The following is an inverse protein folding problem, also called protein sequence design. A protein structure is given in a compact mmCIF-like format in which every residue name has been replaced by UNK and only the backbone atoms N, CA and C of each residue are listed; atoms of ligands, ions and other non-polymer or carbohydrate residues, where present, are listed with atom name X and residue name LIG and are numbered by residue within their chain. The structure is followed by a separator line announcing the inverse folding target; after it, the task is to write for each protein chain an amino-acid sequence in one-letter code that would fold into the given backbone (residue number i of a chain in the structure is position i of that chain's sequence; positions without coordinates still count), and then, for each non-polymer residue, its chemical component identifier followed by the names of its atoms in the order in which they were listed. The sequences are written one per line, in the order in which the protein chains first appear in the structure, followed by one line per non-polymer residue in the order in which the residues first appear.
data_IF_219100604206
#
_entry.id   IF_219100604206
#
_cell.length_a   1.000
_cell.length_b   1.000
_cell.length_c   1.000
_cell.angle_alpha   90.00
_cell.angle_beta   90.00
_cell.angle_gamma   90.00
#
_symmetry.space_group_name_H-M   'P 1'
#
loop_
_entity.id
_entity.type
_entity.pdbx_description
1 polymer ?
#
# COMPACT_ATOMS: atom_id res chain seq x y z
N UNK A 1 -29.25 3.14 17.66
CA UNK A 1 -27.76 3.09 18.52
C UNK A 1 -27.37 1.63 18.59
N UNK A 2 -26.11 0.99 18.33
CA UNK A 2 -25.28 0.07 18.86
C UNK A 2 -24.18 -0.42 18.28
N UNK A 3 -22.91 0.30 18.54
CA UNK A 3 -21.89 -0.50 19.06
C UNK A 3 -21.26 -1.32 18.25
N UNK A 4 -20.49 -0.60 17.02
CA UNK A 4 -18.71 -1.02 16.85
C UNK A 4 -18.49 0.35 16.26
N UNK A 5 -17.07 0.83 17.46
CA UNK A 5 -16.33 -0.01 17.88
C UNK A 5 -15.10 1.20 17.84
N UNK A 6 -14.02 1.55 18.66
CA UNK A 6 -13.22 2.41 19.08
C UNK A 6 -12.13 2.71 18.11
N UNK A 7 -11.14 3.27 18.29
CA UNK A 7 -9.76 3.20 17.21
C UNK A 7 -9.62 1.94 16.69
N UNK A 8 -9.22 1.82 15.79
CA UNK A 8 -8.72 0.26 15.24
C UNK A 8 -7.59 -0.34 16.17
N UNK A 9 -7.27 -1.73 16.42
CA UNK A 9 -6.02 -2.00 17.32
C UNK A 9 -4.85 -1.79 16.36
N UNK A 10 -4.10 -2.05 16.92
CA UNK A 10 -2.31 -1.14 16.42
C UNK A 10 -2.05 -2.81 16.33
N UNK A 11 -1.79 -3.39 15.16
CA UNK A 11 -1.36 -4.36 15.31
C UNK A 11 0.31 -4.92 15.50
N UNK A 12 1.17 -3.89 14.88
CA UNK A 12 1.98 -3.69 15.47
C UNK A 12 2.66 -2.19 15.68
N UNK A 13 4.08 -2.37 16.37
CA UNK A 13 4.59 -1.21 16.45
C UNK A 13 5.90 -1.12 16.30
N UNK A 14 6.71 -0.28 15.47
CA UNK A 14 8.33 -0.21 15.19
C UNK A 14 8.59 0.93 15.59
N UNK A 15 9.82 0.46 16.30
CA UNK A 15 10.26 1.71 17.54
C UNK A 15 12.35 1.89 16.21
N UNK A 16 12.44 3.01 16.31
CA UNK A 16 13.27 3.31 16.03
C UNK A 16 14.91 2.34 16.54
N UNK A 17 15.07 2.21 18.06
CA UNK A 17 15.91 1.75 19.12
C UNK A 17 15.39 0.11 19.44
N UNK A 18 14.03 -0.09 19.34
CA UNK A 18 14.03 -1.38 19.84
C UNK A 18 13.41 -2.03 19.04
N UNK A 19 13.18 -1.87 17.91
CA UNK A 19 12.37 -3.02 16.48
C UNK A 19 11.33 -3.12 16.32
N UNK A 20 10.51 -3.89 16.17
CA UNK A 20 9.32 -4.12 15.74
C UNK A 20 8.59 -4.90 16.83
N UNK A 21 7.43 -4.53 17.20
CA UNK A 21 6.74 -5.17 18.52
C UNK A 21 5.71 -5.23 18.57
N UNK A 22 4.70 -6.62 19.13
CA UNK A 22 3.70 -6.35 18.88
C UNK A 22 2.96 -5.86 20.07
N UNK A 23 1.76 -5.15 19.88
CA UNK A 23 2.05 -3.94 21.47
C UNK A 23 0.86 -5.13 21.92
N UNK A 24 0.98 -5.28 23.60
CA UNK A 24 0.07 -5.78 24.14
C UNK A 24 -0.77 -4.49 25.32
N UNK A 25 -1.38 -5.15 26.24
CA UNK A 25 -2.31 -3.59 26.72
C UNK A 25 -1.60 -2.79 27.16
N UNK A 26 -0.61 -2.85 28.19
CA UNK A 26 0.47 -1.82 28.96
C UNK A 26 1.28 -1.39 27.72
N UNK A 27 1.21 -2.01 26.80
CA UNK A 27 2.76 -1.09 25.51
C UNK A 27 2.15 0.26 25.29
N UNK A 28 2.69 1.01 26.09
CA UNK A 28 3.02 2.79 25.83
C UNK A 28 3.10 2.85 24.61
N UNK A 29 2.60 3.77 23.69
CA UNK A 29 3.23 4.59 22.62
C UNK A 29 3.62 5.97 22.74
N UNK A 30 5.05 5.77 21.84
CA UNK A 30 5.92 6.84 22.41
C UNK A 30 5.89 8.12 20.55
N UNK A 31 6.42 9.16 20.62
CA UNK A 31 6.58 9.75 19.72
C UNK A 31 7.97 9.44 18.86
N UNK A 32 7.21 9.14 17.44
CA UNK A 32 8.33 8.64 16.33
C UNK A 32 7.55 6.76 16.33
N UNK A 33 7.19 6.51 16.98
CA UNK A 33 6.76 4.87 16.82
C UNK A 33 5.71 5.23 15.44
N UNK A 34 5.96 4.03 14.53
CA UNK A 34 4.95 3.84 13.23
C UNK A 34 4.60 2.66 13.79
N UNK A 35 2.91 3.12 13.74
CA UNK A 35 2.07 1.89 14.18
C UNK A 35 1.77 1.20 12.80
N UNK A 36 1.53 -0.32 12.75
CA UNK A 36 1.19 -1.14 11.90
C UNK A 36 -0.59 -1.25 12.06
N UNK A 37 -1.99 -0.63 11.72
CA UNK A 37 -3.28 -0.99 11.32
C UNK A 37 -3.67 -1.53 10.42
N UNK A 38 -4.84 -2.66 10.93
CA UNK A 38 -5.43 -3.45 9.98
C UNK A 38 -7.08 -3.05 10.02
N UNK A 39 -7.66 -2.83 8.91
CA UNK A 39 -8.68 -2.02 8.57
C UNK A 39 -9.45 -2.77 7.44
N UNK A 40 -10.99 -2.79 7.79
CA UNK A 40 -11.70 -2.85 6.67
C UNK A 40 -12.28 -1.97 6.47
N UNK A 41 -12.73 -1.59 4.65
CA UNK A 41 -13.23 -0.50 4.12
C UNK A 41 -12.48 0.68 4.58
N UNK A 42 -12.18 2.08 3.38
CA UNK A 42 -11.65 3.11 3.41
C UNK A 42 -12.30 3.98 4.74
N UNK A 43 -13.52 3.71 4.99
CA UNK A 43 -14.21 4.83 6.13
C UNK A 43 -12.87 4.46 7.38
N UNK A 44 -12.58 3.62 7.76
CA UNK A 44 -11.82 3.37 8.86
C UNK A 44 -10.43 3.88 8.52
N UNK A 45 -9.85 4.12 7.48
CA UNK A 45 -8.59 4.52 7.52
C UNK A 45 -8.84 6.02 7.66
N UNK A 46 -9.69 7.13 6.67
CA UNK A 46 -9.52 8.62 7.51
C UNK A 46 -10.41 8.84 8.74
N UNK A 47 -10.48 7.83 9.66
CA UNK A 47 -10.74 7.54 11.02
C UNK A 47 -9.31 7.86 11.77
N UNK A 48 -8.37 6.40 11.31
CA UNK A 48 -6.68 6.52 11.91
C UNK A 48 -6.25 7.56 11.39
N UNK A 49 -6.44 8.19 10.31
CA UNK A 49 -5.72 9.43 10.06
C UNK A 49 -5.71 10.26 10.63
N UNK A 50 -7.14 10.85 10.78
CA UNK A 50 -7.57 11.77 11.88
C UNK A 50 -7.12 11.74 13.04
N UNK A 51 -6.86 10.38 13.87
CA UNK A 51 -6.93 10.27 14.96
C UNK A 51 -5.22 10.45 15.60
N UNK A 52 -4.99 10.08 14.21
CA UNK A 52 -3.08 9.99 14.22
C UNK A 52 -2.80 11.96 14.50
N UNK A 53 -3.30 12.49 14.42
CA UNK A 53 -3.18 13.68 14.16
C UNK A 53 -2.78 14.60 12.18
N UNK A 54 -3.34 13.56 11.76
CA UNK A 54 -3.00 13.94 10.22
C UNK A 54 -4.48 14.51 9.47
N UNK A 55 -4.03 15.73 9.04
CA UNK A 55 -4.94 16.56 7.97
C UNK A 55 -4.81 16.01 6.88
N UNK A 56 -6.14 15.18 6.14
CA UNK A 56 -6.11 14.91 4.95
C UNK A 56 -6.40 15.81 3.93
N UNK A 57 -5.17 16.15 2.72
CA UNK A 57 -5.75 17.12 1.89
C UNK A 57 -6.83 16.93 1.21
N UNK A 58 -7.55 18.01 1.10
CA UNK A 58 -8.75 18.00 0.33
C UNK A 58 -8.20 17.02 -0.87
N UNK A 59 -9.15 15.96 -1.85
CA UNK A 59 -8.89 15.22 -2.66
C UNK A 59 -10.15 16.19 -3.61
N UNK A 60 -9.43 16.42 -4.92
CA UNK A 60 -10.55 17.48 -5.98
C UNK A 60 -11.61 16.27 -6.36
N UNK A 61 -12.87 16.30 -6.66
CA UNK A 61 -13.57 15.51 -7.08
C UNK A 61 -13.01 15.26 -8.73
N UNK A 62 -12.42 16.15 -9.17
CA UNK A 62 -12.01 16.18 -10.58
C UNK A 62 -10.54 16.66 -10.61
N UNK A 63 -9.33 15.99 -10.20
CA UNK A 63 -7.94 16.22 -10.28
C UNK A 63 -7.51 16.28 -11.47
N UNK A 64 -6.37 17.47 -11.51
CA UNK A 64 -5.53 18.23 -12.60
C UNK A 64 -4.33 16.93 -12.13
N UNK A 65 -3.94 15.81 -13.10
CA UNK A 65 -2.87 14.86 -13.04
C UNK A 65 -1.71 15.49 -14.40
N UNK A 66 -0.81 15.50 -14.19
CA UNK A 66 0.12 15.59 -14.50
C UNK A 66 1.28 14.20 -14.90
N UNK A 67 1.28 13.67 -15.74
CA UNK A 67 2.80 12.67 -16.08
C UNK A 67 3.74 12.97 -16.86
N UNK A 68 4.60 12.75 -15.99
CA UNK A 68 6.17 12.72 -16.83
C UNK A 68 6.29 11.43 -17.72
N UNK A 69 6.34 11.07 -18.67
CA UNK A 69 6.56 9.65 -19.19
C UNK A 69 5.48 9.21 -20.21
N UNK A 70 5.51 9.21 -21.42
CA UNK A 70 4.91 8.62 -22.14
C UNK A 70 5.12 6.95 -21.96
N UNK A 71 5.48 6.75 -21.11
CA UNK A 71 5.81 5.25 -21.05
C UNK A 71 4.85 4.25 -21.37
N UNK A 72 5.09 2.67 -21.24
CA UNK A 72 4.26 1.98 -20.85
C UNK A 72 3.23 1.82 -19.41
N UNK A 73 4.06 2.46 -18.47
CA UNK A 73 3.34 2.85 -17.16
C UNK A 73 2.77 3.97 -17.05
N UNK A 74 3.11 5.28 -17.89
CA UNK A 74 2.89 6.37 -18.19
C UNK A 74 0.77 5.90 -18.75
N UNK A 75 1.03 5.48 -19.66
CA UNK A 75 -0.03 5.31 -20.60
C UNK A 75 -1.15 4.25 -20.07
N UNK A 76 -0.78 3.46 -18.89
CA UNK A 76 -1.90 2.99 -18.19
C UNK A 76 -2.31 3.73 -16.79
N UNK A 77 -1.05 4.64 -16.43
CA UNK A 77 -1.64 5.68 -15.45
C UNK A 77 -2.75 6.44 -15.73
N UNK A 78 -2.56 7.64 -17.51
CA UNK A 78 -3.20 8.07 -18.03
C UNK A 78 -4.90 7.75 -17.92
N UNK A 79 -4.60 6.62 -18.39
CA UNK A 79 -6.26 5.51 -18.78
C UNK A 79 -6.79 5.38 -17.18
N UNK A 80 -6.38 5.23 -16.63
CA UNK A 80 -6.74 4.84 -15.12
C UNK A 80 -7.53 6.34 -14.60
N UNK A 81 -6.91 7.28 -14.62
CA UNK A 81 -6.98 8.57 -14.17
C UNK A 81 -8.48 9.02 -15.41
N UNK A 82 -7.99 9.21 -16.37
CA UNK A 82 -9.22 9.56 -17.12
C UNK A 82 -9.94 9.10 -16.71
N UNK A 83 -10.31 7.52 -16.61
CA UNK A 83 -11.52 6.72 -15.77
C UNK A 83 -12.15 7.15 -14.99
N UNK A 84 -11.36 7.63 -13.87
CA UNK A 84 -11.70 8.14 -12.72
C UNK A 84 -12.30 9.80 -12.99
N UNK A 85 -12.64 10.17 -13.97
CA UNK A 85 -12.60 11.83 -14.11
C UNK A 85 -11.68 12.45 -14.21
N UNK A 86 -10.82 12.08 -13.93
CA UNK A 86 -9.71 13.39 -14.14
C UNK A 86 -9.20 14.14 -15.58
N UNK A 87 -8.78 15.37 -15.51
CA UNK A 87 -7.97 15.94 -16.35
C UNK A 87 -6.26 15.52 -16.25
N UNK A 88 -5.75 14.68 -17.72
CA UNK A 88 -4.71 14.54 -17.48
C UNK A 88 -3.46 15.33 -18.74
N UNK A 89 -2.27 15.79 -17.94
CA UNK A 89 -1.33 15.89 -18.94
C UNK A 89 -0.12 14.78 -19.01
N UNK A 90 0.10 14.19 -20.50
CA UNK A 90 1.59 13.33 -20.38
C UNK A 90 2.33 14.37 -21.15
N UNK A 91 3.17 14.32 -20.63
CA UNK A 91 4.64 15.00 -21.21
C UNK A 91 5.72 14.03 -21.15
N UNK A 92 6.43 13.96 -22.57
CA UNK A 92 7.23 12.91 -22.52
C UNK A 92 8.56 13.87 -23.66
N UNK A 93 10.07 13.52 -22.69
CA UNK A 93 10.77 13.93 -23.83
C UNK A 93 11.08 13.07 -25.12
N UNK A 94 10.57 11.37 -25.32
CA UNK A 94 10.56 10.83 -26.08
C UNK A 94 8.99 11.56 -27.42
N UNK A 95 9.50 12.15 -28.46
CA UNK A 95 8.76 12.39 -29.34
C UNK A 95 8.22 11.23 -30.02
N UNK A 96 8.58 10.27 -30.17
CA UNK A 96 8.14 9.20 -30.46
C UNK A 96 7.25 8.35 -29.99
N UNK A 97 7.47 8.01 -28.51
CA UNK A 97 6.54 8.04 -27.31
C UNK A 97 5.29 8.81 -27.25
N UNK A 98 5.27 9.78 -27.52
CA UNK A 98 4.37 10.77 -27.34
C UNK A 98 3.36 10.52 -28.50
N UNK A 99 4.16 10.56 -29.85
CA UNK A 99 3.33 10.35 -31.19
C UNK A 99 2.34 9.25 -30.88
N UNK A 100 3.24 8.23 -30.23
CA UNK A 100 2.35 6.69 -30.51
C UNK A 100 1.03 6.83 -29.32
N UNK A 101 1.51 7.79 -28.29
CA UNK A 101 0.44 7.63 -27.15
C UNK A 101 -1.07 8.83 -28.05
N UNK A 102 -0.68 9.99 -28.66
CA UNK A 102 -1.63 10.75 -29.26
C UNK A 102 -2.52 10.05 -30.26
N UNK A 103 -1.38 9.21 -31.13
CA UNK A 103 -2.70 8.27 -32.11
C UNK A 103 -3.06 7.09 -31.25
N UNK A 104 -2.99 6.86 -30.12
CA UNK A 104 -3.87 5.80 -29.22
C UNK A 104 -5.17 6.03 -29.23
N UNK A 105 -6.08 4.86 -28.82
CA UNK A 105 -7.55 4.90 -28.75
C UNK A 105 -7.67 5.82 -26.97
N UNK A 106 -6.58 5.89 -26.71
CA UNK A 106 -6.26 7.02 -25.15
C UNK A 106 -6.55 8.09 -25.38
N UNK A 107 -5.50 8.41 -26.23
CA UNK A 107 -4.98 9.75 -27.35
C UNK A 107 -6.36 10.93 -27.48
N UNK A 108 -7.37 10.04 -28.01
CA UNK A 108 -8.79 10.47 -28.44
C UNK A 108 -9.53 10.87 -27.52
N UNK A 109 -8.78 10.49 -26.40
CA UNK A 109 -10.42 10.82 -24.90
C UNK A 109 -10.16 12.75 -24.79
N UNK A 110 -11.09 12.88 -24.58
CA UNK A 110 -11.50 14.79 -24.51
C UNK A 110 -10.63 15.42 -23.12
N UNK A 111 -10.42 14.70 -22.33
CA UNK A 111 -9.24 15.28 -21.26
C UNK A 111 -7.99 14.71 -21.38
N UNK A 112 -7.61 14.70 -22.17
CA UNK A 112 -5.89 14.48 -22.17
C UNK A 112 -5.27 15.31 -23.34
N UNK A 113 -4.31 15.54 -22.81
CA UNK A 113 -3.28 16.89 -23.44
C UNK A 113 -1.95 15.45 -23.46
N UNK A 114 -1.44 15.53 -24.65
CA UNK A 114 0.13 15.01 -24.61
C UNK A 114 1.14 15.55 -25.46
N UNK A 115 2.64 15.88 -25.05
CA UNK A 115 3.05 17.05 -24.87
C UNK A 115 4.66 16.48 -25.25
N UNK A 116 5.10 16.69 -26.11
CA UNK A 116 6.72 16.74 -26.38
C UNK A 116 7.15 18.06 -25.93
N UNK A 117 8.14 17.58 -24.91
CA UNK A 117 9.52 18.51 -24.61
C UNK A 117 10.70 18.13 -23.49
N UNK A 118 11.30 18.79 -23.15
CA UNK A 118 12.28 18.68 -22.28
C UNK A 118 11.66 18.92 -20.92
N UNK A 119 12.03 17.99 -20.22
CA UNK A 119 11.03 17.55 -18.65
C UNK A 119 12.32 19.16 -17.56
N UNK A 120 13.44 19.10 -18.08
CA UNK A 120 13.74 20.06 -17.43
C UNK A 120 13.74 21.40 -17.16
N UNK A 121 13.43 21.60 -18.56
CA UNK A 121 13.25 23.17 -18.75
C UNK A 121 11.43 23.97 -18.16
N UNK A 122 12.34 24.47 -16.84
CA UNK A 122 11.39 25.26 -16.29
C UNK A 122 9.96 25.94 -16.69
N UNK A 123 10.93 26.94 -17.63
CA UNK A 123 9.86 27.70 -18.42
C UNK A 123 8.84 27.09 -19.38
N UNK A 124 9.04 25.88 -20.03
CA UNK A 124 7.78 24.96 -20.46
C UNK A 124 7.26 24.40 -19.31
N UNK A 125 7.83 23.79 -18.21
CA UNK A 125 6.46 23.27 -17.50
C UNK A 125 5.55 24.51 -16.66
N UNK A 126 6.29 25.97 -16.53
CA UNK A 126 5.49 26.98 -16.39
C UNK A 126 4.22 27.40 -17.31
N UNK A 127 4.71 27.66 -18.75
CA UNK A 127 3.79 27.73 -19.38
C UNK A 127 2.50 26.48 -19.87
N UNK A 128 2.46 25.57 -19.15
CA UNK A 128 1.56 24.20 -18.82
C UNK A 128 1.24 24.42 -17.74
N UNK A 129 1.47 25.61 -16.68
CA UNK A 129 0.65 25.84 -15.75
C UNK A 129 0.63 24.83 -14.16
N UNK A 130 1.96 23.98 -14.77
CA UNK A 130 2.00 22.94 -13.64
C UNK A 130 1.95 22.90 -12.32
N UNK A 131 1.96 24.23 -11.61
CA UNK A 131 1.99 24.52 -10.37
C UNK A 131 0.33 24.39 -10.09
N UNK A 132 -0.85 24.84 -11.12
CA UNK A 132 -2.23 24.76 -10.65
C UNK A 132 -2.38 22.95 -10.67
N UNK A 133 -1.63 22.25 -11.29
CA UNK A 133 -2.07 20.33 -11.20
C UNK A 133 -1.69 19.90 -9.61
N UNK A 134 -2.81 19.02 -9.30
CA UNK A 134 -3.43 18.75 -8.19
C UNK A 134 -2.32 17.36 -7.53
N UNK A 135 -1.97 16.92 -8.73
CA UNK A 135 -1.15 15.43 -8.96
C UNK A 135 0.16 15.80 -10.05
N UNK A 136 1.01 15.11 -9.69
CA UNK A 136 2.45 15.27 -10.84
C UNK A 136 2.58 13.30 -10.39
N UNK A 137 3.06 12.56 -11.92
CA UNK A 137 3.66 11.40 -11.63
C UNK A 137 4.72 11.36 -12.42
N UNK A 138 5.94 10.84 -11.86
CA UNK A 138 6.97 10.68 -12.79
C UNK A 138 7.41 9.02 -12.92
N UNK A 139 7.28 8.74 -14.12
CA UNK A 139 7.32 7.17 -14.42
C UNK A 139 8.15 7.42 -16.05
N UNK A 140 9.14 7.70 -16.21
CA UNK A 140 10.42 7.84 -16.99
C UNK A 140 10.96 6.46 -17.35
N UNK A 141 12.04 6.24 -17.94
CA UNK A 141 13.14 5.21 -17.79
C UNK A 141 14.23 5.42 -16.55
N UNK A 142 14.72 6.61 -16.44
CA UNK A 142 15.65 6.96 -15.72
C UNK A 142 15.34 7.50 -14.38
N UNK A 143 15.99 6.78 -13.57
CA UNK A 143 15.09 7.10 -11.95
C UNK A 143 15.55 8.43 -11.43
N UNK A 144 17.20 8.86 -12.00
CA UNK A 144 17.48 10.10 -11.70
C UNK A 144 16.63 11.36 -12.22
N UNK A 145 15.99 11.34 -13.13
CA UNK A 145 15.10 12.07 -14.55
C UNK A 145 14.10 12.24 -13.72
N UNK A 146 13.23 11.10 -13.54
CA UNK A 146 11.85 10.98 -11.83
C UNK A 146 12.20 11.70 -10.68
N UNK A 147 13.24 11.51 -10.53
CA UNK A 147 13.42 12.52 -9.11
C UNK A 147 13.32 13.79 -9.53
N UNK A 148 14.19 14.03 -10.19
CA UNK A 148 14.29 15.65 -10.79
C UNK A 148 13.05 16.29 -11.04
N UNK A 149 12.36 15.65 -12.16
CA UNK A 149 11.14 16.12 -12.04
C UNK A 149 10.23 15.93 -11.39
N UNK A 150 9.71 15.09 -10.89
CA UNK A 150 9.60 14.97 -9.46
C UNK A 150 9.72 16.45 -8.42
N UNK A 151 10.92 16.66 -8.03
CA UNK A 151 11.03 17.54 -7.09
C UNK A 151 10.73 19.10 -7.38
N UNK A 152 11.22 19.06 -9.38
CA UNK A 152 10.37 20.15 -9.59
C UNK A 152 9.09 20.57 -10.07
N UNK A 153 8.29 19.66 -9.96
CA UNK A 153 6.87 19.82 -9.70
C UNK A 153 6.52 20.31 -8.47
N UNK A 154 7.01 19.63 -7.60
CA UNK A 154 6.75 19.86 -6.43
C UNK A 154 7.13 21.27 -5.85
N UNK A 155 8.16 21.86 -6.13
CA UNK A 155 8.83 23.02 -6.05
C UNK A 155 7.80 24.31 -6.88
N UNK A 156 7.36 23.88 -7.80
CA UNK A 156 6.18 24.80 -9.13
C UNK A 156 5.04 24.68 -8.43
N UNK A 157 4.94 23.86 -7.06
CA UNK A 157 3.52 24.21 -6.06
C UNK A 157 2.57 22.62 -5.79
N UNK A 158 2.91 21.76 -6.85
CA UNK A 158 1.63 21.03 -7.19
C UNK A 158 1.81 20.00 -5.50
N UNK A 159 0.38 19.57 -5.08
CA UNK A 159 0.68 19.51 -3.59
C UNK A 159 1.17 18.08 -3.64
N UNK A 160 1.09 16.82 -4.55
CA UNK A 160 0.99 15.70 -4.10
C UNK A 160 1.86 15.52 -5.54
N UNK A 161 2.87 14.72 -5.44
CA UNK A 161 4.39 14.49 -6.60
C UNK A 161 4.32 13.16 -5.80
N UNK A 162 4.76 12.10 -7.14
CA UNK A 162 4.85 10.78 -7.07
C UNK A 162 5.85 10.85 -8.27
N UNK A 163 6.41 8.94 -7.78
CA UNK A 163 7.54 8.76 -8.76
C UNK A 163 7.66 7.25 -8.50
N UNK A 164 7.88 6.28 -9.67
CA UNK A 164 8.10 5.06 -9.81
C UNK A 164 9.75 5.20 -10.15
N UNK A 165 10.44 3.66 -9.11
CA UNK A 165 11.62 3.91 -9.34
C UNK A 165 12.10 2.89 -9.82
N UNK A 166 12.75 2.06 -10.49
CA UNK A 166 13.91 0.78 -10.30
C UNK A 166 14.21 0.75 -9.32
N UNK A 167 15.18 0.86 -8.35
CA UNK A 167 15.81 1.23 -7.55
C UNK A 167 15.29 1.26 -5.84
N UNK A 168 14.96 0.66 -5.39
CA UNK A 168 14.04 0.21 -3.93
C UNK A 168 15.53 1.24 -2.95
N UNK A 169 16.31 1.35 -2.89
CA UNK A 169 17.20 2.26 -2.23
C UNK A 169 17.23 3.48 -2.57
N UNK A 170 17.30 4.17 -3.51
CA UNK A 170 16.69 5.34 -3.92
C UNK A 170 15.27 6.19 -3.46
N UNK A 171 14.28 4.73 -3.68
CA UNK A 171 12.62 4.81 -3.30
C UNK A 171 12.76 5.52 -1.70
N UNK A 172 13.52 4.43 -1.13
CA UNK A 172 13.83 4.82 0.24
C UNK A 172 14.31 5.93 0.84
N UNK A 173 15.06 6.97 0.02
CA UNK A 173 15.89 7.80 -0.03
C UNK A 173 14.80 9.00 -0.20
N UNK A 174 14.29 8.98 -1.45
CA UNK A 174 13.53 10.28 -1.61
C UNK A 174 12.07 10.27 -0.77
N UNK A 175 11.47 8.86 -0.62
CA UNK A 175 10.31 9.44 0.65
C UNK A 175 10.88 10.07 1.72
N UNK A 176 12.13 10.56 2.02
CA UNK A 176 12.81 11.59 3.01
C UNK A 176 12.66 12.44 2.72
N UNK A 177 12.65 12.91 1.62
CA UNK A 177 12.98 14.30 0.60
C UNK A 177 11.88 14.78 0.16
N UNK A 178 11.37 16.13 0.71
CA UNK A 178 10.25 16.31 0.13
C UNK A 178 8.71 16.11 0.33
N UNK A 179 8.11 16.61 -0.30
CA UNK A 179 6.59 15.81 -0.28
C UNK A 179 6.46 15.02 -1.17
N UNK A 180 7.40 13.87 -1.55
CA UNK A 180 6.77 13.30 -2.92
C UNK A 180 6.89 11.73 -2.54
N UNK A 181 6.17 10.66 -3.13
CA UNK A 181 5.78 9.35 -2.85
C UNK A 181 6.62 8.45 -3.90
N UNK A 182 7.33 7.92 -3.26
CA UNK A 182 8.38 6.80 -4.22
C UNK A 182 7.69 5.82 -3.87
N UNK A 183 7.36 4.92 -5.46
CA UNK A 183 7.16 3.65 -5.90
C UNK A 183 8.54 2.80 -6.26
N UNK A 184 8.95 1.70 -5.87
CA UNK A 184 9.93 0.56 -6.36
C UNK A 184 9.45 -0.28 -7.01
N UNK A 185 9.78 -0.43 -8.35
CA UNK A 185 9.11 -1.68 -9.31
C UNK A 185 9.70 -3.14 -8.60
N UNK A 186 11.19 -3.01 -8.66
CA UNK A 186 11.84 -4.10 -7.82
C UNK A 186 11.28 -4.98 -6.95
N UNK A 187 10.62 -4.01 -5.93
CA UNK A 187 9.88 -4.15 -4.40
C UNK A 187 8.39 -4.86 -4.93
N UNK A 188 7.88 -4.24 -5.90
CA UNK A 188 6.30 -4.33 -6.03
C UNK A 188 6.51 -6.02 -6.58
N UNK A 189 7.47 -6.10 -7.67
CA UNK A 189 7.89 -7.21 -8.17
C UNK A 189 8.42 -8.33 -7.51
N UNK A 190 9.51 -8.47 -6.17
CA UNK A 190 9.48 -8.97 -5.44
C UNK A 190 8.30 -9.52 -4.36
N UNK A 191 7.51 -8.51 -4.04
CA UNK A 191 6.21 -8.80 -3.24
C UNK A 191 5.04 -9.94 -3.67
N UNK A 192 5.26 -9.41 -5.20
CA UNK A 192 3.92 -10.49 -6.17
C UNK A 192 4.80 -11.58 -6.43
N UNK A 193 6.31 -11.85 -5.88
CA UNK A 193 6.92 -13.32 -6.52
C UNK A 193 6.65 -13.68 -4.83
N UNK A 194 7.21 -13.21 -3.67
CA UNK A 194 6.89 -13.48 -2.58
C UNK A 194 5.26 -14.12 -2.15
N UNK A 195 4.77 -13.39 -2.49
CA UNK A 195 3.02 -14.40 -2.12
C UNK A 195 3.01 -15.48 -3.52
N UNK A 196 3.86 -15.70 -4.04
CA UNK A 196 3.57 -17.33 -4.92
C UNK A 196 4.68 -18.63 -4.18
N UNK A 197 5.61 -17.64 -3.75
CA UNK A 197 7.03 -18.88 -3.50
C UNK A 197 6.85 -18.90 -1.89
N UNK A 198 6.21 -18.21 -1.07
CA UNK A 198 5.62 -18.64 -0.05
C UNK A 198 4.02 -19.72 -0.07
N UNK A 199 4.77 -20.99 0.03
CA UNK A 199 3.94 -22.45 -0.63
C UNK A 199 3.50 -23.18 0.82
N UNK A 200 3.99 -22.79 2.54
CA UNK A 200 3.60 -23.46 3.15
C UNK A 200 2.29 -23.51 4.07
N UNK A 201 1.67 -22.13 3.79
CA UNK A 201 0.28 -21.75 3.97
C UNK A 201 -0.43 -20.76 2.96
N UNK A 202 -1.40 -21.55 2.29
CA UNK A 202 -2.04 -20.47 0.70
C UNK A 202 -2.53 -19.59 1.50
N UNK A 203 -1.63 -18.44 0.95
CA UNK A 203 -2.33 -17.09 1.26
C UNK A 203 -1.03 -16.17 0.61
N UNK A 204 -1.39 -14.74 0.58
CA UNK A 204 -0.20 -13.59 0.36
C UNK A 204 0.79 -13.61 1.84
N UNK A 205 1.93 -13.23 0.83
CA UNK A 205 2.60 -12.76 2.04
C UNK A 205 3.13 -11.68 1.72
N UNK A 206 3.56 -10.57 2.78
CA UNK A 206 3.99 -9.05 2.07
C UNK A 206 4.73 -8.60 3.62
N UNK A 207 6.00 -8.23 3.00
CA UNK A 207 6.74 -7.65 4.06
C UNK A 207 7.00 -5.97 4.08
N UNK A 208 6.22 -5.65 5.30
CA UNK A 208 6.01 -3.75 5.78
C UNK A 208 7.27 -3.17 5.80
N UNK A 209 7.13 -2.59 4.40
CA UNK A 209 8.59 -1.72 4.55
C UNK A 209 8.23 -0.82 5.16
N UNK A 210 7.32 0.20 6.10
CA UNK A 210 7.28 1.33 7.24
C UNK A 210 7.30 0.55 8.58
N UNK A 211 7.52 -1.00 8.59
CA UNK A 211 7.54 -1.45 9.84
C UNK A 211 8.19 -2.87 9.64
N UNK A 212 10.00 -2.34 9.96
CA UNK A 212 10.33 -3.45 9.51
C UNK A 212 10.17 -4.75 10.50
N UNK A 213 11.04 -5.68 9.93
CA UNK A 213 10.60 -7.29 10.60
C UNK A 213 8.89 -7.93 10.66
N UNK A 214 8.09 -7.15 9.73
CA UNK A 214 6.65 -7.41 10.31
C UNK A 214 6.04 -8.36 9.09
N UNK A 215 5.52 -9.45 9.30
CA UNK A 215 4.69 -9.70 7.77
C UNK A 215 3.21 -9.93 8.08
N UNK A 216 2.96 -9.32 7.33
CA UNK A 216 1.67 -9.91 6.95
C UNK A 216 0.98 -10.83 6.00
N UNK A 217 0.36 -11.90 6.08
CA UNK A 217 0.16 -13.03 5.57
C UNK A 217 -1.25 -13.20 5.56
N UNK A 218 -2.10 -13.94 5.04
CA UNK A 218 -2.89 -15.33 5.37
C UNK A 218 -2.90 -16.59 4.85
N UNK A 219 -3.96 -17.45 5.62
CA UNK A 219 -3.73 -18.13 6.40
C UNK A 219 -5.07 -18.91 5.94
N UNK A 220 -5.83 -20.44 5.40
CA UNK A 220 -6.81 -20.81 5.19
C UNK A 220 -6.54 -22.72 6.58
N UNK A 221 -7.47 -22.29 7.24
CA UNK A 221 -7.86 -23.12 8.27
C UNK A 221 -8.48 -24.13 7.41
N UNK A 222 -7.33 -24.72 7.30
CA UNK A 222 -8.37 -26.47 6.82
C UNK A 222 -9.18 -27.39 7.29
N UNK A 223 -9.48 -28.60 6.95
CA UNK A 223 -10.26 -29.14 7.68
C UNK A 223 -9.67 -29.93 8.47
N UNK A 224 -8.18 -30.81 8.51
CA UNK A 224 -7.35 -31.39 9.38
C UNK A 224 -6.58 -30.73 10.21
N UNK A 225 -6.66 -29.47 10.59
CA UNK A 225 -5.94 -28.44 11.29
C UNK A 225 -6.29 -28.31 12.75
N UNK A 226 -5.72 -28.59 13.47
CA UNK A 226 -5.53 -28.71 15.01
C UNK A 226 -5.80 -27.17 15.87
N UNK A 227 -6.73 -26.68 15.48
CA UNK A 227 -6.73 -25.39 15.74
C UNK A 227 -8.70 -25.15 15.69
N UNK A 228 -8.97 -26.06 14.53
CA UNK A 228 -10.66 -26.10 14.58
C UNK A 228 -10.94 -26.11 16.35
N UNK A 229 -11.95 -25.36 16.69
CA UNK A 229 -12.46 -24.92 17.56
C UNK A 229 -11.65 -24.38 18.82
N UNK A 230 -10.15 -23.94 18.69
CA UNK A 230 -9.92 -23.22 19.18
C UNK A 230 -9.94 -21.71 19.19
N UNK A 231 -9.72 -21.01 20.54
CA UNK A 231 -9.44 -19.70 20.64
C UNK A 231 -8.64 -19.03 19.66
N UNK A 232 -8.45 -17.57 19.51
CA UNK A 232 -7.68 -16.87 18.33
C UNK A 232 -6.53 -16.64 19.15
N UNK A 233 -6.63 -16.76 20.87
CA UNK A 233 -5.51 -16.28 21.91
C UNK A 233 -4.43 -17.50 21.86
N UNK A 234 -5.17 -19.17 21.45
CA UNK A 234 -4.32 -20.15 21.35
C UNK A 234 -2.48 -20.13 20.17
N UNK A 235 -3.04 -19.39 19.37
CA UNK A 235 -2.57 -18.86 18.06
C UNK A 235 -1.94 -18.14 18.46
N UNK A 236 -2.23 -17.04 19.01
CA UNK A 236 -1.68 -15.59 19.00
C UNK A 236 -0.53 -15.80 20.70
N UNK A 237 -1.02 -16.67 21.02
CA UNK A 237 0.08 -16.60 22.63
C UNK A 237 1.08 -17.86 21.98
N UNK A 238 0.26 -18.91 22.31
CA UNK A 238 0.93 -20.61 21.92
C UNK A 238 1.62 -20.32 21.04
N UNK A 239 1.06 -20.54 19.93
CA UNK A 239 1.96 -20.41 18.60
C UNK A 239 2.65 -19.86 18.38
N UNK A 240 2.69 -18.42 18.23
CA UNK A 240 2.93 -17.12 18.01
C UNK A 240 4.11 -16.47 19.19
N UNK A 241 3.95 -17.07 20.33
CA UNK A 241 4.55 -16.64 21.42
C UNK A 241 4.27 -15.14 21.32
N UNK A 242 3.01 -14.33 21.54
CA UNK A 242 3.02 -13.19 21.47
C UNK A 242 3.46 -12.79 20.39
N UNK A 243 4.20 -13.11 19.44
CA UNK A 243 4.50 -12.29 18.11
C UNK A 243 3.99 -13.03 16.79
N UNK A 244 2.39 -13.13 17.10
CA UNK A 244 1.60 -13.08 15.87
C UNK A 244 0.37 -12.41 16.37
N UNK A 245 -0.61 -11.78 15.76
CA UNK A 245 -1.48 -11.48 15.77
C UNK A 245 -2.59 -11.88 14.67
N UNK A 246 -3.63 -12.39 15.07
CA UNK A 246 -4.90 -12.30 14.03
C UNK A 246 -5.90 -10.89 13.88
N UNK A 247 -5.49 -10.46 12.53
CA UNK A 247 -6.35 -8.99 12.39
C UNK A 247 -7.47 -9.30 11.95
N UNK A 248 -8.06 -10.29 10.68
CA UNK A 248 -9.58 -10.48 10.30
C UNK A 248 -9.79 -12.15 10.33
N UNK A 249 -10.77 -12.44 10.66
CA UNK A 249 -11.18 -14.33 10.07
C UNK A 249 -12.41 -13.55 9.36
N UNK A 250 -12.27 -14.37 8.04
CA UNK A 250 -12.73 -14.38 6.73
C UNK A 250 -13.59 -15.57 6.59
N UNK A 251 -14.95 -15.35 7.07
CA UNK A 251 -15.95 -16.94 7.52
C UNK A 251 -16.72 -17.02 6.28
N UNK A 252 -17.30 -17.68 5.38
CA UNK A 252 -18.12 -18.30 4.99
C UNK A 252 -19.37 -18.18 5.50
N UNK A 253 -20.61 -17.29 5.54
CA UNK A 253 -21.33 -17.25 5.87
C UNK A 253 -23.04 -18.27 5.03
N UNK A 254 -23.84 -18.06 6.09
CA UNK A 254 -25.10 -19.08 4.66
C UNK A 254 -25.47 -18.05 3.84
N UNK A 255 -25.73 -19.28 2.61
CA UNK A 255 -25.70 -18.28 1.31
C UNK A 255 -24.01 -18.02 0.43
N UNK A 256 -22.94 -18.46 0.95
CA UNK A 256 -22.01 -18.07 0.29
C UNK A 256 -21.30 -16.76 0.25
N UNK A 257 -22.17 -16.32 1.34
CA UNK A 257 -21.58 -14.82 1.40
C UNK A 257 -20.32 -15.17 2.39
N UNK A 258 -19.60 -14.21 2.21
CA UNK A 258 -18.28 -13.83 2.58
C UNK A 258 -18.56 -12.91 4.02
N UNK A 259 -17.93 -13.38 5.37
CA UNK A 259 -18.11 -11.73 6.50
C UNK A 259 -16.97 -11.70 6.89
N UNK A 260 -16.41 -10.69 6.69
CA UNK A 260 -14.83 -10.26 7.70
C UNK A 260 -15.64 -9.88 8.84
N UNK A 261 -14.35 -10.48 9.64
CA UNK A 261 -14.99 -10.38 11.41
C UNK A 261 -13.62 -9.58 12.07
N UNK A 262 -13.64 -8.79 12.33
CA UNK A 262 -12.13 -8.51 13.65
C UNK A 262 -12.01 -9.36 14.42
N UNK A 263 -10.67 -10.51 14.45
CA UNK A 263 -10.33 -11.12 14.95
C UNK A 263 -10.80 -10.50 16.98
N UNK A 264 -11.14 -11.20 17.35
CA UNK A 264 -10.74 -10.90 19.06
C UNK A 264 -10.42 -12.32 19.88
N UNK A 265 -9.73 -12.03 20.80
CA UNK A 265 -9.01 -13.16 21.79
C UNK A 265 -9.33 -14.64 21.91
N UNK A 266 -11.31 -14.09 21.86
CA UNK A 266 -12.09 -15.16 22.43
C UNK A 266 -12.76 -16.19 21.39
N UNK A 267 -12.96 -15.72 20.00
CA UNK A 267 -13.09 -15.97 18.80
C UNK A 267 -12.48 -17.56 18.68
N UNK A 268 -13.64 -18.55 18.00
CA UNK A 268 -12.98 -19.38 17.69
C UNK A 268 -12.96 -19.71 16.03
N UNK A 269 -11.69 -20.85 16.04
CA UNK A 269 -11.64 -20.44 14.63
C UNK A 269 -12.31 -21.83 13.89
N UNK A 270 -12.69 -21.67 12.51
CA UNK A 270 -13.51 -22.96 12.37
C UNK A 270 -12.61 -23.29 10.99
N UNK A 271 -13.43 -24.44 10.16
CA UNK A 271 -12.89 -25.20 8.79
C UNK A 271 -13.14 -24.32 7.47
N UNK A 272 -12.01 -23.97 6.81
CA UNK A 272 -12.43 -22.77 6.08
C UNK A 272 -12.47 -21.14 6.35
N UNK A 273 -12.11 -21.39 7.48
CA UNK A 273 -11.59 -19.56 7.94
C UNK A 273 -10.18 -19.23 7.47
N UNK A 274 -10.40 -18.25 6.75
CA UNK A 274 -9.39 -17.64 6.18
C UNK A 274 -8.73 -16.16 6.99
N UNK A 275 -7.88 -16.48 7.23
CA UNK A 275 -7.32 -15.50 8.57
C UNK A 275 -6.26 -14.48 7.85
N UNK A 276 -6.64 -13.13 7.97
CA UNK A 276 -5.13 -12.41 7.80
C UNK A 276 -4.70 -11.92 9.25
N UNK A 277 -3.06 -12.10 9.53
CA UNK A 277 -2.28 -12.72 10.13
C UNK A 277 -1.18 -11.28 10.16
N UNK A 278 -0.59 -10.98 11.35
CA UNK A 278 0.55 -10.24 11.17
C UNK A 278 1.69 -10.74 12.15
N UNK A 279 2.93 -11.37 11.90
CA UNK A 279 3.74 -12.16 12.07
C UNK A 279 5.46 -11.21 12.11
N UNK A 280 5.54 -11.54 13.19
CA UNK A 280 7.41 -11.10 13.35
C UNK A 280 8.06 -12.32 12.56
N UNK A 281 9.16 -11.58 11.82
CA UNK A 281 9.75 -12.05 10.94
C UNK A 281 10.60 -13.57 11.23
N UNK A 282 10.64 -13.48 12.27
CA UNK A 282 11.56 -14.56 13.48
C UNK A 282 10.65 -15.93 13.70
N UNK A 283 9.20 -15.56 13.42
CA UNK A 283 8.19 -16.48 14.17
C UNK A 283 7.21 -16.80 13.18
N UNK A 284 7.43 -16.41 11.63
CA UNK A 284 6.50 -17.04 10.75
C UNK A 284 6.93 -18.76 10.39
N UNK A 285 7.99 -19.51 10.59
CA UNK A 285 8.52 -20.66 10.39
C UNK A 285 7.19 -21.92 11.66
N UNK A 286 7.20 -20.64 12.86
CA UNK A 286 6.52 -21.51 14.28
C UNK A 286 5.05 -21.67 13.43
N UNK A 287 4.59 -20.29 13.21
CA UNK A 287 3.39 -19.80 13.30
C UNK A 287 2.62 -21.15 11.82
N UNK A 288 3.37 -20.84 10.88
CA UNK A 288 3.88 -21.78 9.56
C UNK A 288 2.65 -23.29 9.83
N UNK A 289 4.07 -23.91 11.34
CA UNK A 289 3.45 -25.40 11.90
C UNK A 289 2.56 -25.54 12.56
N UNK A 290 2.17 -24.68 13.11
CA UNK A 290 0.81 -24.00 14.11
C UNK A 290 -0.27 -24.34 13.08
N UNK A 291 -0.37 -23.48 12.40
CA UNK A 291 -1.49 -23.45 11.08
C UNK A 291 -1.84 -25.20 10.41
N UNK A 292 -0.42 -25.58 10.13
CA UNK A 292 -0.60 -26.77 9.52
C UNK A 292 -0.55 -28.14 10.53
N UNK A 293 -0.21 -27.77 12.07
CA UNK A 293 -0.55 -28.77 12.95
C UNK A 293 -1.77 -29.81 12.56
N UNK A 294 -1.70 -31.44 12.20
CA UNK A 294 -2.95 -32.27 11.89
C UNK A 294 -2.71 -32.72 10.86
N UNK A 295 -2.35 -31.97 9.59
CA UNK A 295 -1.41 -32.40 8.49
C UNK A 295 -0.79 -33.89 8.44
#
# INVERSE_FOLDING_TARGET
EATIDGLPRVFALARKDEGTVVPHENTKIRAGDRLAFATVGQHTFRRIVQAAGHEEPEYPEHPRVAIFGATRLGKRLAKSYLGDGASVTVLSPSLEEANQLAGSDIGNEKDIDVMHGDLQDVDLLNELELGDHDISIAVLEDDHANIAVAMQASELGVQRSGLVLDDSDLALMVKRIGRTYAVSRRRVAIDSILQHVHSRVPGTYHLLASVPDLVGMTAVIDSNSALIGKKVSSLEQEGGKGKCRVAFIERKGRGDAKTKLRASSDKEFMEGDRLLLFVLLESVDQVERELMKGR
#
